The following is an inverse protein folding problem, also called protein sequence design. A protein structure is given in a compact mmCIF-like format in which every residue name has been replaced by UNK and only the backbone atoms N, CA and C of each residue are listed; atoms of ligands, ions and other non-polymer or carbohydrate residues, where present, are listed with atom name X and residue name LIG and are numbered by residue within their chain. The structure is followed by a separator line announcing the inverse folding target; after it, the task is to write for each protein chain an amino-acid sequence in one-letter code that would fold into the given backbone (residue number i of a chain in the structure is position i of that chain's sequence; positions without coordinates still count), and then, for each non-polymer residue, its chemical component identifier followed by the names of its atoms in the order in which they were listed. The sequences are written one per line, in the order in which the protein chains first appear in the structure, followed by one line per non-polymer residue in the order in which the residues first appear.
data_IF_841437350944
#
_entry.id   IF_841437350944
#
_cell.length_a   1.000
_cell.length_b   1.000
_cell.length_c   1.000
_cell.angle_alpha   90.00
_cell.angle_beta   90.00
_cell.angle_gamma   90.00
#
_symmetry.space_group_name_H-M   'P 1'
#
loop_
_entity.id
_entity.type
_entity.pdbx_description
1 polymer ?
#
# COMPACT_ATOMS: atom_id res chain seq x y z
N UNK A 1 -29.07 -5.75 -16.30
CA UNK A 1 -28.88 -4.86 -14.61
C UNK A 1 -28.44 -5.49 -13.50
N UNK A 2 -27.68 -6.97 -13.70
CA UNK A 2 -26.92 -6.73 -12.62
C UNK A 2 -25.48 -6.99 -12.83
N UNK A 3 -25.53 -7.01 -14.07
CA UNK A 3 -24.20 -7.10 -14.85
C UNK A 3 -23.35 -5.60 -15.13
N UNK A 4 -24.12 -4.69 -14.64
CA UNK A 4 -23.65 -3.25 -14.80
C UNK A 4 -23.23 -3.01 -13.18
N UNK A 5 -24.03 -3.52 -12.14
CA UNK A 5 -23.86 -3.34 -10.89
C UNK A 5 -22.79 -3.96 -10.29
N UNK A 6 -22.09 -5.48 -10.73
CA UNK A 6 -21.15 -5.71 -10.96
C UNK A 6 -19.85 -5.50 -11.50
N UNK A 7 -19.95 -4.66 -12.57
CA UNK A 7 -19.00 -4.12 -13.40
C UNK A 7 -18.64 -2.54 -12.22
N UNK A 8 -19.79 -2.18 -11.62
CA UNK A 8 -18.93 -1.18 -10.76
C UNK A 8 -18.58 -1.14 -9.77
N UNK A 9 -18.81 -2.43 -8.81
CA UNK A 9 -18.30 -2.63 -8.05
C UNK A 9 -16.91 -3.43 -8.28
N UNK A 10 -16.62 -3.77 -9.80
CA UNK A 10 -15.23 -4.62 -9.70
C UNK A 10 -14.35 -3.19 -9.74
N UNK A 11 -14.76 -2.23 -10.74
CA UNK A 11 -14.40 -0.96 -10.97
C UNK A 11 -13.52 -0.12 -9.61
N UNK A 12 -14.87 -0.03 -8.91
CA UNK A 12 -14.36 0.51 -7.61
C UNK A 12 -13.51 -0.64 -6.68
N UNK A 13 -13.75 -1.48 -6.22
CA UNK A 13 -12.24 -2.37 -5.92
C UNK A 13 -10.96 -2.27 -6.66
N UNK A 14 -11.04 -2.13 -7.90
CA UNK A 14 -9.84 -1.93 -9.04
C UNK A 14 -9.32 -0.39 -8.64
N UNK A 15 -10.22 0.36 -8.52
CA UNK A 15 -9.43 1.99 -8.27
C UNK A 15 -9.02 1.92 -6.78
N UNK A 16 -9.79 1.44 -5.64
CA UNK A 16 -9.12 1.49 -4.42
C UNK A 16 -7.86 -0.13 -4.37
N UNK A 17 -7.44 -0.76 -5.17
CA UNK A 17 -6.31 -1.23 -5.24
C UNK A 17 -5.69 -0.47 -5.69
N UNK A 18 -5.59 0.10 -6.94
CA UNK A 18 -4.65 0.84 -7.88
C UNK A 18 -4.06 1.52 -6.72
N UNK A 19 -5.23 3.10 -5.84
CA UNK A 19 -4.68 3.75 -5.39
C UNK A 19 -3.65 3.23 -4.44
N UNK A 20 -4.33 1.67 -3.28
CA UNK A 20 -3.49 1.38 -2.57
C UNK A 20 -2.02 0.85 -3.12
N UNK A 21 -2.04 0.18 -4.06
CA UNK A 21 -0.55 0.05 -4.68
C UNK A 21 0.31 1.11 -4.76
N UNK A 22 -0.06 2.68 -5.20
CA UNK A 22 0.62 3.64 -5.88
C UNK A 22 1.20 4.00 -4.58
N UNK A 23 0.18 3.85 -3.61
CA UNK A 23 0.47 4.77 -2.17
C UNK A 23 1.86 3.80 -1.89
N UNK A 24 1.64 2.26 -1.55
CA UNK A 24 2.60 1.52 -1.37
C UNK A 24 4.00 1.66 -2.10
N UNK A 25 4.07 1.82 -3.63
CA UNK A 25 5.08 2.08 -4.60
C UNK A 25 5.92 3.66 -3.49
N UNK A 26 5.40 4.85 -3.49
CA UNK A 26 5.62 5.83 -3.51
C UNK A 26 6.21 5.86 -2.11
N UNK A 27 6.23 4.68 -1.38
CA UNK A 27 6.75 4.56 -0.33
C UNK A 27 8.30 4.36 -0.06
N UNK A 28 8.78 3.72 -1.32
CA UNK A 28 10.26 3.41 -1.67
C UNK A 28 11.05 4.85 -1.84
N UNK A 29 10.62 5.17 -3.11
CA UNK A 29 11.40 6.53 -3.33
C UNK A 29 11.31 7.88 -2.15
N UNK A 30 9.96 7.54 -1.61
CA UNK A 30 10.36 8.37 -0.35
C UNK A 30 10.96 7.98 0.48
N UNK A 31 11.13 6.57 1.11
CA UNK A 31 12.04 6.40 2.30
C UNK A 31 13.66 6.85 1.64
N UNK A 32 14.29 6.72 0.22
CA UNK A 32 15.22 6.40 -0.08
C UNK A 32 15.47 8.54 -0.11
N UNK A 33 14.57 9.42 -0.33
CA UNK A 33 14.93 10.48 0.07
C UNK A 33 15.20 11.10 1.52
N UNK A 34 14.32 10.54 1.77
CA UNK A 34 14.27 10.80 3.65
C UNK A 34 16.30 10.48 4.14
N UNK A 35 16.45 9.23 3.56
CA UNK A 35 17.41 8.65 4.26
C UNK A 35 18.57 9.64 3.57
N UNK A 36 18.42 9.58 2.33
CA UNK A 36 19.70 10.82 1.22
C UNK A 36 19.74 12.03 1.86
N UNK A 37 18.42 12.61 2.68
CA UNK A 37 18.47 13.90 3.06
C UNK A 37 18.98 13.84 4.87
N UNK A 38 19.13 12.96 5.48
CA UNK A 38 19.83 12.56 6.42
C UNK A 38 21.17 12.55 6.27
N UNK A 39 21.68 11.60 5.37
CA UNK A 39 23.33 11.24 5.04
C UNK A 39 23.62 12.55 4.85
N UNK A 40 23.27 13.66 4.31
CA UNK A 40 23.73 14.92 4.05
C UNK A 40 23.94 15.99 4.81
N UNK A 41 23.02 15.44 6.20
CA UNK A 41 22.90 16.26 7.58
C UNK A 41 24.01 16.33 8.43
N UNK A 42 24.68 16.60 8.60
CA UNK A 42 25.68 16.58 9.38
C UNK A 42 25.55 17.61 10.90
N UNK A 43 26.24 17.29 12.17
CA UNK A 43 25.62 18.13 13.23
C UNK A 43 24.58 17.42 13.93
N UNK A 44 24.09 19.07 15.04
CA UNK A 44 22.91 18.24 16.02
C UNK A 44 21.67 18.11 15.26
N UNK A 45 21.92 18.76 13.41
CA UNK A 45 20.42 18.70 12.90
C UNK A 45 20.00 17.36 12.71
N UNK A 46 21.06 16.55 12.85
CA UNK A 46 20.68 15.16 12.13
C UNK A 46 19.97 14.14 12.65
N UNK A 47 19.88 14.47 14.15
CA UNK A 47 19.14 13.86 15.40
C UNK A 47 17.60 13.97 14.65
N UNK A 48 17.39 15.67 14.69
CA UNK A 48 15.55 16.04 14.41
C UNK A 48 15.62 15.83 13.25
N UNK A 49 16.75 15.47 12.13
CA UNK A 49 15.73 14.81 10.63
C UNK A 49 15.67 13.44 11.02
N UNK A 50 16.34 12.83 11.42
CA UNK A 50 16.42 11.54 11.65
C UNK A 50 15.30 11.10 12.31
N UNK A 51 14.90 11.96 13.50
CA UNK A 51 13.33 11.51 14.17
C UNK A 51 12.57 12.38 13.13
N UNK A 52 12.05 13.37 12.34
CA UNK A 52 11.39 13.42 11.32
C UNK A 52 11.17 12.58 10.14
N UNK A 53 12.50 11.78 9.79
CA UNK A 53 11.98 11.03 8.58
C UNK A 53 11.47 9.47 8.98
N UNK A 54 11.62 9.22 9.93
CA UNK A 54 11.55 8.07 11.09
C UNK A 54 9.91 8.55 10.72
N UNK A 55 9.22 9.43 11.75
CA UNK A 55 7.85 9.52 11.44
C UNK A 55 7.30 9.77 10.61
N UNK A 56 7.59 10.31 9.41
CA UNK A 56 7.68 10.35 8.33
C UNK A 56 6.72 8.64 7.73
N UNK A 57 7.88 8.30 7.45
CA UNK A 57 8.05 6.69 6.76
C UNK A 57 7.24 6.24 7.58
N UNK A 58 7.07 5.99 8.93
CA UNK A 58 6.14 5.32 9.82
C UNK A 58 4.94 5.56 9.67
N UNK A 59 4.18 6.75 9.87
CA UNK A 59 2.91 7.20 8.84
C UNK A 59 2.77 7.18 7.86
N UNK A 60 3.80 6.84 7.07
CA UNK A 60 3.10 6.45 5.69
C UNK A 60 3.15 5.05 5.70
N UNK A 61 3.72 4.03 6.13
CA UNK A 61 3.36 2.93 6.31
C UNK A 61 2.26 2.35 7.17
N UNK A 62 1.99 2.60 8.20
CA UNK A 62 0.63 2.70 8.70
C UNK A 62 -0.66 3.17 7.77
N UNK A 63 -0.82 3.87 7.07
CA UNK A 63 -1.54 4.53 6.09
C UNK A 63 -1.31 3.44 4.67
N UNK A 64 -0.15 2.87 4.34
CA UNK A 64 -0.19 1.64 3.21
C UNK A 64 -1.17 0.65 3.83
N UNK A 65 -0.59 0.16 4.85
CA UNK A 65 -1.54 -1.23 5.84
C UNK A 65 -2.90 -0.73 5.99
N UNK A 66 -3.35 0.24 6.67
CA UNK A 66 -4.90 0.46 6.35
C UNK A 66 -5.77 0.82 4.99
N UNK A 67 -5.16 0.98 3.91
CA UNK A 67 -5.59 1.33 2.78
C UNK A 67 -5.36 -0.06 1.97
N UNK A 68 -4.36 -1.39 2.24
CA UNK A 68 -4.03 -2.36 1.50
C UNK A 68 -5.36 -3.33 2.65
N UNK A 69 -5.16 -3.34 3.65
CA UNK A 69 -6.42 -4.15 4.42
C UNK A 69 -7.63 -3.82 3.92
N UNK A 70 -8.20 -2.33 4.40
CA UNK A 70 -9.29 -1.85 3.55
C UNK A 70 -9.93 -2.49 2.26
N UNK A 71 -8.87 -2.30 1.12
CA UNK A 71 -9.11 -3.47 0.13
C UNK A 71 -9.39 -5.08 0.17
N UNK A 72 -8.78 -4.97 1.19
CA UNK A 72 -8.34 -7.23 1.25
C UNK A 72 -9.86 -7.37 2.09
N UNK A 73 -10.58 -6.06 3.04
CA UNK A 73 -11.63 -6.58 3.86
C UNK A 73 -13.23 -6.21 2.71
N UNK A 74 -12.78 -5.46 1.85
CA UNK A 74 -13.89 -5.22 1.01
C UNK A 74 -14.73 -6.36 0.51
N UNK A 75 -15.81 -6.49 0.57
CA UNK A 75 -17.27 -7.78 0.40
C UNK A 75 -18.00 -7.15 -0.85
N UNK A 76 -18.13 -7.74 -1.64
CA UNK A 76 -19.00 -7.95 -3.00
C UNK A 76 -19.78 -9.23 -3.08
N UNK A 77 -21.21 -8.83 -2.58
CA UNK A 77 -22.04 -9.30 -2.10
C UNK A 77 -22.71 -10.51 -3.21
N UNK A 78 -22.34 -10.21 -4.53
CA UNK A 78 -23.23 -10.59 -5.64
C UNK A 78 -22.30 -10.99 -6.97
N UNK A 79 -21.18 -12.44 -6.27
CA UNK A 79 -20.72 -13.09 -7.74
C UNK A 79 -20.77 -14.55 -7.38
N UNK A 80 -21.98 -14.95 -9.02
CA UNK A 80 -22.77 -16.25 -8.90
C UNK A 80 -21.67 -17.24 -9.35
N UNK A 81 -20.54 -16.58 -9.71
CA UNK A 81 -19.82 -17.59 -10.19
C UNK A 81 -18.74 -18.14 -9.66
N UNK A 82 -18.84 -19.46 -8.98
CA UNK A 82 -17.23 -19.83 -8.66
C UNK A 82 -16.08 -19.42 -8.80
N UNK A 83 -16.07 -19.58 -10.16
CA UNK A 83 -14.53 -19.03 -10.77
C UNK A 83 -14.04 -17.45 -10.55
N UNK A 84 -14.83 -16.76 -10.95
CA UNK A 84 -15.23 -15.09 -10.91
C UNK A 84 -14.94 -14.99 -9.41
N UNK A 85 -15.39 -15.75 -8.15
CA UNK A 85 -15.48 -15.26 -6.75
C UNK A 85 -14.04 -15.67 -6.26
N UNK A 86 -13.22 -16.55 -6.54
CA UNK A 86 -11.72 -17.12 -6.27
C UNK A 86 -11.36 -15.92 -7.53
N UNK A 87 -10.94 -15.61 -8.63
CA UNK A 87 -10.22 -15.00 -8.97
C UNK A 87 -10.33 -13.26 -8.15
N UNK A 88 -11.98 -13.42 -7.95
CA UNK A 88 -11.87 -11.65 -6.80
C UNK A 88 -10.95 -11.72 -5.86
N UNK A 89 -11.60 -13.16 -4.82
CA UNK A 89 -10.44 -13.64 -3.73
C UNK A 89 -8.80 -13.25 -3.53
N UNK A 90 -8.31 -13.98 -4.49
CA UNK A 90 -6.78 -13.65 -5.39
C UNK A 90 -6.51 -12.21 -5.31
N UNK A 91 -7.23 -11.20 -5.93
CA UNK A 91 -7.12 -10.09 -6.39
C UNK A 91 -6.91 -9.10 -5.86
N UNK A 92 -7.98 -9.69 -4.00
CA UNK A 92 -8.08 -8.63 -3.60
C UNK A 92 -7.02 -8.87 -2.26
N UNK A 93 -6.27 -10.13 -2.56
CA UNK A 93 -4.60 -9.98 -1.73
C UNK A 93 -3.58 -9.19 -1.88
N UNK A 94 -3.51 -8.69 -3.89
CA UNK A 94 -2.55 -8.52 -3.91
C UNK A 94 -2.01 -7.05 -3.42
N UNK A 95 -2.31 -5.73 -2.32
CA UNK A 95 -2.30 -4.94 -2.14
C UNK A 95 -0.97 -5.34 -0.70
N UNK A 96 -1.88 -6.25 0.00
CA UNK A 96 -1.14 -6.58 1.05
C UNK A 96 0.29 -7.41 0.69
N UNK A 97 0.42 -8.24 -0.28
CA UNK A 97 1.45 -8.83 -1.14
C UNK A 97 2.17 -7.25 -1.24
N UNK A 98 2.28 -6.84 -2.14
CA UNK A 98 3.02 -5.04 -2.19
C UNK A 98 3.54 -4.93 -0.97
N UNK A 99 2.62 -4.69 -0.40
CA UNK A 99 3.00 -3.98 1.24
C UNK A 99 4.51 -4.81 2.21
N UNK A 100 3.78 -6.14 1.65
CA UNK A 100 4.93 -7.58 2.77
C UNK A 100 6.03 -7.04 1.95
N UNK A 101 6.29 -7.22 0.40
CA UNK A 101 7.49 -6.81 -0.70
C UNK A 101 8.15 -5.69 -0.18
N UNK A 102 7.50 -4.44 -0.15
CA UNK A 102 8.11 -3.23 0.65
C UNK A 102 8.91 -3.42 1.53
N UNK A 103 7.87 -3.99 2.36
CA UNK A 103 8.63 -3.79 3.93
C UNK A 103 9.83 -4.66 4.11
N UNK A 104 9.96 -5.54 3.53
CA UNK A 104 10.85 -6.50 3.52
C UNK A 104 12.40 -5.83 2.72
N UNK A 105 11.56 -5.43 1.41
CA UNK A 105 12.79 -4.60 0.86
C UNK A 105 13.74 -3.51 1.91
N UNK A 106 12.51 -3.06 2.24
CA UNK A 106 13.35 -1.65 3.27
C UNK A 106 13.91 -2.55 4.41
N UNK A 107 13.64 -4.02 5.44
CA UNK A 107 14.13 -4.33 6.48
C UNK A 107 16.01 -4.79 5.55
N UNK A 108 15.72 -4.78 4.41
CA UNK A 108 17.55 -5.59 3.53
C UNK A 108 18.04 -4.67 3.16
N UNK A 109 17.55 -3.23 2.77
CA UNK A 109 18.17 -2.08 2.46
C UNK A 109 18.89 -1.11 3.71
N UNK A 110 18.51 -1.56 4.95
CA UNK A 110 18.71 -0.73 6.37
C UNK A 110 20.48 -1.61 6.44
#
# INVERSE_FOLDING_TARGET
MPTFLLTDQLNQLHWMMLKSILMILAILPMSHGLLDLLAQTEGSSQIIIGFFSLSIISASVILAFLTALHATTWQCEMIEHKAEQRIFKLYRQLPMLFLTVILISMVQGM
#
